data_IF_111105103451
#
_entry.id   IF_111105103451
#
_cell.length_a   1.000
_cell.length_b   1.000
_cell.length_c   1.000
_cell.angle_alpha   90.00
_cell.angle_beta   90.00
_cell.angle_gamma   90.00
#
_symmetry.space_group_name_H-M   'P 1'
#
loop_
_entity.id
_entity.type
_entity.pdbx_description
1 polymer ?
#
# COMPACT_ATOMS: atom_id res chain seq x y z
N UNK A 1 1.41 -0.78 39.08
CA UNK A 1 2.64 -1.08 38.48
C UNK A 1 2.36 -0.40 36.70
N UNK A 2 3.01 0.76 36.91
CA UNK A 2 3.29 1.46 34.94
C UNK A 2 4.50 0.23 34.29
N UNK A 3 4.40 -0.03 33.21
CA UNK A 3 4.44 -0.68 32.68
C UNK A 3 5.73 0.23 32.21
N UNK A 4 7.03 -0.06 32.33
CA UNK A 4 8.04 0.78 31.47
C UNK A 4 7.47 0.57 29.68
N UNK A 5 8.07 1.49 28.92
CA UNK A 5 8.10 1.65 27.43
C UNK A 5 7.99 0.08 26.94
N UNK A 6 6.96 -0.39 26.34
CA UNK A 6 7.07 -1.28 25.55
C UNK A 6 8.50 -1.44 24.45
N UNK A 7 9.67 -1.80 24.20
CA UNK A 7 10.79 -2.21 23.27
C UNK A 7 9.80 -2.72 22.20
N UNK A 8 9.26 -3.21 22.33
CA UNK A 8 9.03 -4.05 20.55
C UNK A 8 7.76 -3.27 19.86
N UNK A 9 7.35 -1.88 20.43
CA UNK A 9 6.85 -0.82 19.90
C UNK A 9 7.64 -0.05 19.19
N UNK A 10 8.40 0.55 19.95
CA UNK A 10 9.79 1.52 19.50
C UNK A 10 10.48 0.74 18.26
N UNK A 11 11.16 -0.36 18.58
CA UNK A 11 11.56 -0.81 17.48
C UNK A 11 10.78 -0.76 15.95
N UNK A 12 9.35 -1.40 15.80
CA UNK A 12 8.46 -1.57 15.47
C UNK A 12 8.29 -0.34 14.28
N UNK A 13 8.09 0.97 15.57
CA UNK A 13 8.13 2.29 14.79
C UNK A 13 8.99 2.65 13.89
N UNK A 14 10.81 2.39 14.16
CA UNK A 14 11.66 2.97 14.32
C UNK A 14 11.70 2.10 12.40
N UNK A 15 11.44 0.67 12.68
CA UNK A 15 11.71 -0.22 11.33
C UNK A 15 10.13 0.15 10.09
N UNK A 16 9.61 0.84 10.62
CA UNK A 16 8.65 1.81 9.47
C UNK A 16 9.41 3.11 9.30
N UNK A 17 9.60 3.36 10.26
CA UNK A 17 10.21 5.20 9.85
C UNK A 17 11.74 4.80 8.46
N UNK A 18 12.57 3.94 9.13
CA UNK A 18 13.38 3.80 8.24
C UNK A 18 12.64 3.37 6.60
N UNK A 19 11.52 2.32 6.50
CA UNK A 19 11.13 1.98 5.51
C UNK A 19 10.50 3.28 4.28
N UNK A 20 9.69 3.49 5.41
CA UNK A 20 8.90 4.58 4.92
C UNK A 20 10.17 5.93 3.74
N UNK A 21 11.38 6.30 4.66
CA UNK A 21 12.53 6.83 4.36
C UNK A 21 13.17 6.31 3.35
N UNK A 22 12.96 5.24 3.09
CA UNK A 22 13.33 4.27 1.71
C UNK A 22 13.13 4.63 0.77
N UNK A 23 11.64 4.01 0.77
CA UNK A 23 10.54 4.34 -0.12
C UNK A 23 10.20 5.55 -0.48
N UNK A 24 10.52 6.94 0.34
CA UNK A 24 10.55 8.30 -0.43
C UNK A 24 11.59 8.83 -1.16
N UNK A 25 12.54 8.08 -0.33
CA UNK A 25 14.22 7.93 -1.51
C UNK A 25 13.75 7.48 -2.87
N UNK A 26 12.89 6.50 -3.13
CA UNK A 26 12.90 5.35 -4.29
C UNK A 26 12.09 6.43 -5.14
N UNK A 27 10.98 6.80 -4.09
CA UNK A 27 9.82 7.89 -4.78
C UNK A 27 11.06 9.17 -5.65
N UNK A 28 11.79 9.54 -5.00
CA UNK A 28 12.63 10.98 -5.00
C UNK A 28 13.62 10.62 -6.40
N UNK A 29 13.87 9.09 -6.57
CA UNK A 29 14.57 8.91 -7.28
C UNK A 29 13.86 8.66 -9.01
N UNK A 30 12.64 8.69 -9.18
CA UNK A 30 11.89 9.01 -10.62
C UNK A 30 11.59 10.14 -10.58
N UNK A 31 11.87 11.37 -9.91
CA UNK A 31 11.45 12.50 -9.90
C UNK A 31 11.94 13.11 -11.58
N UNK A 32 13.84 13.09 -11.52
CA UNK A 32 13.95 13.43 -12.97
C UNK A 32 13.56 13.28 -14.15
N UNK A 33 13.14 11.82 -14.27
CA UNK A 33 12.23 11.21 -15.27
C UNK A 33 10.92 11.79 -15.65
N UNK A 34 10.26 12.04 -14.58
CA UNK A 34 9.12 12.88 -14.54
C UNK A 34 8.92 14.54 -14.79
N UNK A 35 10.03 15.01 -14.49
CA UNK A 35 10.63 16.42 -14.42
C UNK A 35 10.55 16.34 -16.06
N UNK A 36 11.67 15.95 -16.81
CA UNK A 36 11.95 16.19 -18.12
C UNK A 36 11.32 15.42 -19.21
N UNK A 37 10.17 14.87 -18.90
CA UNK A 37 9.14 14.46 -19.37
C UNK A 37 8.35 15.09 -20.54
N UNK A 38 8.20 14.67 -21.67
CA UNK A 38 7.29 15.57 -22.78
C UNK A 38 5.85 15.31 -22.21
N UNK A 39 5.28 16.53 -21.77
CA UNK A 39 4.00 16.88 -21.10
C UNK A 39 3.01 16.70 -21.80
N UNK A 40 2.94 17.38 -23.42
CA UNK A 40 2.07 16.47 -24.16
C UNK A 40 2.09 15.21 -24.67
N UNK A 41 2.55 14.48 -24.30
CA UNK A 41 2.29 12.78 -24.35
C UNK A 41 1.31 12.23 -23.26
N UNK A 42 0.70 11.53 -23.59
CA UNK A 42 -0.56 10.86 -22.66
C UNK A 42 0.66 9.80 -21.81
N UNK A 43 1.79 9.16 -22.23
CA UNK A 43 2.65 8.25 -21.14
C UNK A 43 3.07 9.13 -20.35
N UNK A 44 3.47 10.63 -20.85
CA UNK A 44 4.17 11.45 -19.43
C UNK A 44 3.14 11.78 -18.40
N UNK A 45 1.93 11.73 -18.31
CA UNK A 45 0.78 12.05 -17.16
C UNK A 45 0.78 10.94 -16.85
N UNK A 46 0.85 9.36 -17.69
CA UNK A 46 0.63 8.08 -16.89
C UNK A 46 1.80 8.25 -15.85
N UNK A 47 2.65 8.11 -16.46
CA UNK A 47 3.99 7.89 -15.31
C UNK A 47 4.09 8.69 -14.28
N UNK A 48 3.16 10.13 -13.99
CA UNK A 48 2.95 11.09 -12.82
C UNK A 48 1.63 10.05 -12.18
N UNK A 49 0.97 9.88 -12.88
CA UNK A 49 -0.33 8.54 -12.05
C UNK A 49 0.04 7.60 -11.28
N UNK A 50 0.97 6.69 -12.15
CA UNK A 50 1.73 5.80 -11.32
C UNK A 50 2.47 6.18 -10.50
N UNK A 51 3.80 6.90 -10.39
CA UNK A 51 4.01 8.03 -9.41
C UNK A 51 3.37 8.14 -8.09
N UNK A 52 2.19 8.99 -8.10
CA UNK A 52 1.25 9.51 -7.18
C UNK A 52 0.35 8.12 -6.50
N UNK A 53 0.27 6.90 -7.63
CA UNK A 53 -0.52 6.03 -6.85
C UNK A 53 0.86 5.19 -6.04
N UNK A 54 2.24 5.24 -6.38
CA UNK A 54 2.99 4.88 -5.45
C UNK A 54 3.02 5.35 -4.25
N UNK A 55 3.06 6.64 -4.28
CA UNK A 55 3.11 7.44 -3.06
C UNK A 55 1.74 7.25 -2.29
N UNK A 56 0.98 7.36 -3.11
CA UNK A 56 -0.61 7.11 -2.25
C UNK A 56 -0.38 5.68 -1.46
N UNK A 57 0.30 4.69 -2.19
CA UNK A 57 0.19 3.25 -1.82
C UNK A 57 1.46 2.82 -0.82
N UNK A 58 2.26 3.58 -0.12
CA UNK A 58 3.44 3.65 0.66
C UNK A 58 2.35 5.03 2.02
N UNK A 59 1.69 5.46 1.53
CA UNK A 59 1.12 6.62 3.02
C UNK A 59 0.68 5.46 3.25
N UNK A 60 -1.09 4.41 2.60
CA UNK A 60 -1.72 3.62 3.03
C UNK A 60 -1.29 2.65 3.91
N UNK A 61 0.27 1.93 3.75
CA UNK A 61 0.62 0.71 4.43
C UNK A 61 1.18 1.51 5.61
N UNK A 62 1.98 2.69 5.52
CA UNK A 62 2.63 3.38 6.43
C UNK A 62 1.23 3.55 8.08
N UNK A 63 0.57 3.96 7.48
CA UNK A 63 -0.73 4.24 7.97
C UNK A 63 -1.74 3.40 8.86
N UNK A 64 -1.67 2.31 7.41
CA UNK A 64 -2.18 0.86 8.40
C UNK A 64 -1.52 0.30 9.40
N UNK A 65 0.31 0.06 9.17
CA UNK A 65 0.64 -0.13 10.14
C UNK A 65 1.23 0.82 11.23
N UNK A 66 0.68 1.78 11.11
CA UNK A 66 1.10 2.98 12.59
C UNK A 66 -0.03 2.54 13.51
N UNK A 67 -0.85 2.22 12.88
CA UNK A 67 -2.09 2.12 13.53
C UNK A 67 -2.62 0.65 14.40
N UNK A 68 -2.01 0.11 13.15
CA UNK A 68 -1.97 -1.42 13.35
C UNK A 68 -0.86 -1.83 14.41
N UNK A 69 -0.04 -1.20 14.66
CA UNK A 69 1.11 -1.37 16.03
C UNK A 69 0.57 -0.83 17.20
N UNK A 70 -0.66 -0.01 17.38
CA UNK A 70 -1.33 -0.49 18.66
C UNK A 70 -2.04 -1.02 19.17
N UNK A 71 -2.27 -2.26 18.42
CA UNK A 71 -3.24 -2.94 18.27
C UNK A 71 -2.90 -4.75 18.09
N UNK A 72 -1.73 -4.90 17.39
CA UNK A 72 -0.88 -5.95 17.13
C UNK A 72 0.16 -6.35 17.63
N UNK A 73 1.41 -5.54 18.32
CA UNK A 73 2.93 -6.15 18.45
C UNK A 73 3.13 -5.39 20.13
N UNK A 74 2.92 -6.71 20.67
CA UNK A 74 3.60 -6.56 21.78
C UNK A 74 4.89 -8.01 21.99
N UNK A 75 4.79 -8.41 20.57
CA UNK A 75 6.03 -8.90 19.75
C UNK A 75 6.40 -8.75 18.24
N UNK A 76 7.13 -8.39 17.82
CA UNK A 76 7.87 -8.34 16.47
C UNK A 76 7.14 -9.88 16.11
N UNK A 77 6.44 -10.23 15.16
CA UNK A 77 6.26 -11.45 14.51
C UNK A 77 7.08 -11.18 12.89
N UNK A 78 7.94 -12.63 13.10
CA UNK A 78 8.84 -12.66 11.29
C UNK A 78 7.79 -12.70 10.04
N UNK A 79 6.62 -13.02 10.68
CA UNK A 79 5.61 -13.10 9.15
C UNK A 79 5.19 -11.56 8.89
N UNK A 80 5.25 -10.91 9.79
CA UNK A 80 4.95 -9.35 9.55
C UNK A 80 5.96 -8.59 9.42
N UNK A 81 7.40 -8.91 9.68
CA UNK A 81 8.50 -8.11 9.45
C UNK A 81 8.78 -8.43 7.86
N UNK A 82 8.92 -9.57 7.67
CA UNK A 82 9.25 -10.75 6.15
C UNK A 82 7.85 -9.58 5.31
N UNK A 83 6.71 -9.43 5.53
CA UNK A 83 5.59 -9.09 4.61
C UNK A 83 6.30 -7.49 4.39
N UNK A 84 6.12 -7.05 5.35
CA UNK A 84 6.12 -5.36 5.45
C UNK A 84 7.47 -4.97 4.59
N UNK A 85 8.52 -6.20 4.19
CA UNK A 85 9.74 -5.67 3.70
C UNK A 85 9.33 -6.08 2.04
N UNK A 86 8.73 -7.43 1.74
CA UNK A 86 8.18 -7.16 0.28
C UNK A 86 7.05 -6.44 0.02
N UNK A 87 6.57 -5.62 0.57
CA UNK A 87 5.75 -4.67 -0.16
C UNK A 87 6.12 -3.73 -0.23
N UNK A 88 7.13 -3.21 0.48
CA UNK A 88 8.20 -2.33 0.65
C UNK A 88 9.11 -2.43 -0.97
N UNK A 89 9.66 -3.49 -1.08
CA UNK A 89 10.19 -4.12 -2.16
C UNK A 89 9.69 -3.74 -3.22
N UNK A 90 8.64 -4.19 -3.32
CA UNK A 90 7.34 -4.62 -4.69
C UNK A 90 7.08 -2.59 -4.95
N UNK A 91 7.28 -1.67 -3.88
CA UNK A 91 6.99 -0.37 -3.95
C UNK A 91 8.14 0.55 -4.49
N UNK A 92 9.20 -0.17 -3.91
CA UNK A 92 10.46 0.75 -4.53
C UNK A 92 11.04 0.47 -6.22
N UNK A 93 10.93 -1.53 -5.91
CA UNK A 93 10.89 -1.29 -7.74
C UNK A 93 9.29 -0.67 -8.86
N UNK A 94 8.58 -0.35 -8.40
CA UNK A 94 7.54 0.32 -9.10
C UNK A 94 7.65 1.73 -9.18
N UNK A 95 8.90 2.20 -8.62
CA UNK A 95 9.81 3.56 -8.76
C UNK A 95 10.78 3.48 -9.60
N UNK A 96 11.38 2.36 -9.09
CA UNK A 96 12.68 2.02 -10.27
C UNK A 96 12.17 2.20 -11.69
N UNK A 97 10.88 1.30 -12.24
CA UNK A 97 10.49 0.71 -13.18
C UNK A 97 10.13 2.31 -14.37
N UNK A 98 9.54 3.29 -13.28
CA UNK A 98 9.19 4.40 -13.54
C UNK A 98 10.61 5.21 -14.59
N UNK A 99 11.93 5.15 -13.91
CA UNK A 99 13.34 5.54 -14.40
C UNK A 99 13.83 4.91 -15.28
N UNK A 100 13.46 3.73 -15.41
CA UNK A 100 13.64 2.62 -17.10
C UNK A 100 13.11 2.87 -17.99
N UNK A 101 11.92 4.17 -18.14
CA UNK A 101 11.58 4.61 -19.75
C UNK A 101 10.18 4.11 -19.82
N UNK A 102 9.33 4.36 -21.24
CA UNK A 102 8.36 3.94 -21.48
C UNK A 102 7.96 2.73 -21.97
N UNK A 103 9.35 1.75 -22.23
CA UNK A 103 9.14 0.85 -22.32
C UNK A 103 9.06 -0.55 -21.72
N UNK A 104 9.28 -0.10 -20.31
CA UNK A 104 8.94 -1.49 -18.94
C UNK A 104 8.01 -0.70 -18.21
N UNK A 105 7.06 0.60 -18.61
CA UNK A 105 5.83 0.84 -17.88
C UNK A 105 4.58 0.08 -17.84
N UNK A 106 4.70 -0.15 -19.17
CA UNK A 106 3.12 -1.37 -19.16
C UNK A 106 2.87 -2.45 -18.58
N UNK A 107 3.91 -3.31 -18.54
CA UNK A 107 4.02 -4.80 -18.59
C UNK A 107 4.35 -4.57 -16.58
N UNK A 108 5.77 -4.09 -16.68
CA UNK A 108 6.39 -4.77 -15.67
C UNK A 108 6.02 -3.76 -13.85
N UNK A 109 5.63 -2.26 -14.53
CA UNK A 109 5.14 -1.61 -12.98
C UNK A 109 3.59 -1.98 -12.82
N UNK A 110 2.56 -2.88 -13.59
CA UNK A 110 1.54 -3.36 -13.71
C UNK A 110 1.50 -4.38 -12.49
N UNK A 111 2.54 -5.43 -12.73
CA UNK A 111 2.61 -6.61 -12.40
C UNK A 111 3.27 -6.33 -11.17
N UNK A 112 4.18 -5.55 -10.75
CA UNK A 112 5.14 -5.27 -9.71
C UNK A 112 3.77 -4.22 -8.36
N UNK A 113 2.66 -3.85 -9.04
CA UNK A 113 1.78 -3.25 -8.63
C UNK A 113 0.54 -4.34 -8.08
N UNK A 114 0.80 -5.42 -8.97
CA UNK A 114 -0.80 -6.47 -8.47
C UNK A 114 0.24 -7.64 -7.38
N UNK A 115 1.51 -7.31 -7.14
CA UNK A 115 2.17 -8.40 -6.49
C UNK A 115 2.18 -7.36 -4.83
N UNK A 116 2.61 -6.47 -5.24
CA UNK A 116 2.08 -5.13 -4.23
C UNK A 116 1.02 -5.16 -3.45
N UNK A 117 -0.13 -5.43 -4.27
CA UNK A 117 -1.54 -5.33 -3.99
C UNK A 117 -1.98 -6.63 -3.42
N UNK A 118 -1.56 -7.97 -3.49
CA UNK A 118 -1.74 -8.87 -3.33
C UNK A 118 -1.35 -9.29 -1.58
N UNK A 119 -0.05 -8.80 -1.12
CA UNK A 119 0.79 -8.34 -0.07
C UNK A 119 -0.23 -7.68 0.54
N UNK A 120 -0.66 -6.28 0.36
CA UNK A 120 -1.31 -5.83 1.00
C UNK A 120 -2.76 -6.17 1.48
N UNK A 121 -3.24 -6.92 0.28
CA UNK A 121 -4.42 -8.00 0.77
C UNK A 121 -4.45 -9.02 1.96
N UNK A 122 -2.91 -9.55 1.32
CA UNK A 122 -2.87 -10.89 2.69
C UNK A 122 -2.47 -9.79 4.43
N UNK A 123 -1.64 -9.13 4.17
CA UNK A 123 -1.62 -8.06 5.14
C UNK A 123 -2.95 -7.73 5.88
N UNK A 124 -4.00 -7.23 5.35
CA UNK A 124 -5.32 -7.04 5.88
C UNK A 124 -6.15 -8.01 6.41
N UNK A 125 -6.00 -9.68 5.46
CA UNK A 125 -6.56 -10.61 6.18
C UNK A 125 -6.16 -11.54 7.43
N UNK A 126 -4.56 -11.13 7.42
CA UNK A 126 -3.71 -11.53 8.39
C UNK A 126 -4.32 -10.57 9.59
N UNK A 127 -4.45 -9.05 9.41
CA UNK A 127 -5.04 -8.20 10.20
C UNK A 127 -5.99 -8.08 11.06
N UNK A 128 -6.89 -8.53 9.81
CA UNK A 128 -8.07 -9.08 10.45
C UNK A 128 -8.57 -10.66 11.58
N UNK A 129 -7.70 -11.53 11.31
CA UNK A 129 -7.60 -12.89 11.93
C UNK A 129 -6.88 -12.02 13.40
N UNK A 130 -5.97 -11.62 13.60
CA UNK A 130 -5.19 -11.09 15.39
C UNK A 130 -6.42 -10.21 15.54
N UNK A 131 -6.63 -9.83 15.15
CA UNK A 131 -7.46 -8.37 15.97
C UNK A 131 -8.80 -9.37 16.67
N UNK A 132 -9.51 -9.84 15.71
CA UNK A 132 -10.48 -10.72 17.19
C UNK A 132 -9.91 -11.36 18.10
N UNK A 133 -9.44 -12.04 17.78
CA UNK A 133 -8.56 -12.94 18.92
C UNK A 133 -8.01 -12.03 20.14
N UNK A 134 -7.26 -10.70 20.13
CA UNK A 134 -6.77 -9.97 21.30
C UNK A 134 -7.45 -8.45 21.93
N UNK A 135 -8.78 -8.12 20.44
CA UNK A 135 -8.70 -6.72 20.91
C UNK A 135 -10.07 -6.98 21.41
N UNK A 136 -10.95 -7.73 21.07
CA UNK A 136 -12.55 -7.52 21.94
C UNK A 136 -12.44 -6.99 23.71
N UNK A 137 -11.78 -7.17 24.23
CA UNK A 137 -11.77 -7.65 25.46
C UNK A 137 -11.15 -5.64 26.05
N UNK A 138 -10.48 -5.31 24.97
CA UNK A 138 -9.84 -3.73 25.06
C UNK A 138 -10.66 -2.68 24.53
N UNK A 139 -11.55 -2.91 23.39
CA UNK A 139 -12.29 -1.86 22.39
C UNK A 139 -13.76 -2.04 22.64
N UNK A 140 -14.75 -3.76 23.16
CA UNK A 140 -15.57 -3.91 22.75
C UNK A 140 -15.79 -4.58 21.22
N UNK A 141 -17.01 -5.51 21.36
CA UNK A 141 -17.36 -6.15 20.39
C UNK A 141 -17.55 -4.90 18.91
N UNK A 142 -18.13 -4.13 19.15
CA UNK A 142 -18.81 -3.57 18.19
C UNK A 142 -17.26 -2.76 17.11
N UNK A 143 -16.92 -2.29 18.29
CA UNK A 143 -15.61 -1.57 17.58
C UNK A 143 -15.09 -2.47 16.65
N UNK A 144 -14.37 -3.99 17.22
CA UNK A 144 -14.21 -4.82 16.76
C UNK A 144 -14.67 -4.94 15.37
N UNK A 145 -15.66 -5.23 15.60
CA UNK A 145 -16.78 -5.86 13.92
C UNK A 145 -16.46 -4.69 12.99
N UNK A 146 -16.66 -3.15 13.33
CA UNK A 146 -16.40 -2.06 12.09
C UNK A 146 -15.02 -2.53 11.73
N UNK A 147 -13.89 -2.70 12.58
CA UNK A 147 -12.66 -2.52 12.16
C UNK A 147 -12.50 -4.11 11.00
N UNK A 148 -13.03 -5.50 11.59
CA UNK A 148 -12.66 -6.42 10.59
C UNK A 148 -13.73 -5.89 9.69
N UNK A 149 -14.58 -5.63 9.54
CA UNK A 149 -15.45 -5.52 8.02
C UNK A 149 -14.50 -4.43 7.14
N UNK A 150 -14.24 -3.55 7.50
CA UNK A 150 -13.32 -3.01 6.94
C UNK A 150 -12.11 -3.29 6.51
N UNK A 151 -10.97 -4.27 7.07
CA UNK A 151 -10.08 -4.82 6.79
C UNK A 151 -10.58 -6.30 5.34
N UNK A 152 -11.72 -6.55 5.34
CA UNK A 152 -12.47 -7.41 4.43
C UNK A 152 -12.58 -6.88 3.38
N UNK A 153 -13.19 -5.17 3.51
CA UNK A 153 -13.17 -4.28 2.22
C UNK A 153 -12.09 -3.94 1.71
N UNK A 154 -10.55 -3.76 2.42
CA UNK A 154 -8.89 -3.28 1.67
C UNK A 154 -9.34 -4.79 1.48
N UNK A 155 -8.77 -5.76 2.13
CA UNK A 155 -8.88 -7.41 1.20
C UNK A 155 -9.21 -6.82 -0.44
N UNK A 156 -10.29 -6.98 -0.56
CA UNK A 156 -11.16 -7.78 -1.14
C UNK A 156 -10.47 -6.35 -2.63
N UNK A 157 -11.01 -5.21 -2.03
CA UNK A 157 -10.12 -3.98 -3.28
C UNK A 157 -8.88 -4.27 -3.25
N UNK A 158 -8.06 -4.98 -2.93
CA UNK A 158 -6.45 -4.73 -3.18
C UNK A 158 -6.42 -5.86 -3.72
N UNK A 159 -7.11 -7.19 -3.67
CA UNK A 159 -7.34 -8.80 -4.38
C UNK A 159 -7.28 -8.12 -5.54
N UNK A 160 -9.08 -7.63 -5.81
CA UNK A 160 -9.89 -7.03 -7.14
C UNK A 160 -8.55 -6.04 -7.92
N UNK A 161 -7.86 -5.49 -7.65
CA UNK A 161 -7.09 -4.50 -8.04
C UNK A 161 -5.92 -4.84 -8.39
N UNK A 162 -5.51 -6.62 -7.62
CA UNK A 162 -4.34 -7.29 -8.10
C UNK A 162 -4.64 -7.71 -9.46
N UNK A 163 -6.09 -8.48 -9.49
CA UNK A 163 -6.38 -9.08 -10.80
C UNK A 163 -6.48 -8.45 -11.98
N UNK A 164 -7.11 -6.90 -11.77
CA UNK A 164 -7.27 -6.49 -12.91
C UNK A 164 -6.06 -5.86 -13.07
N UNK A 165 -4.44 -5.37 -12.28
CA UNK A 165 -3.41 -5.45 -13.06
C UNK A 165 -2.54 -6.67 -13.76
N UNK A 166 -2.61 -8.15 -13.28
CA UNK A 166 -2.56 -9.01 -13.59
C UNK A 166 -3.13 -9.11 -15.43
N UNK A 167 -4.25 -8.92 -15.10
CA UNK A 167 -5.12 -9.24 -16.42
C UNK A 167 -4.83 -7.57 -17.23
N UNK A 168 -4.41 -6.80 -16.81
CA UNK A 168 -4.10 -5.64 -18.07
C UNK A 168 -2.37 -5.99 -18.90
N UNK A 169 -1.81 -6.16 -17.68
CA UNK A 169 -0.53 -7.04 -18.10
C UNK A 169 -0.27 -8.02 -18.56
N UNK A 170 -1.57 -8.88 -19.06
CA UNK A 170 -1.69 -10.46 -19.73
C UNK A 170 -2.04 -10.16 -21.48
N UNK A 171 -3.27 -8.95 -20.96
CA UNK A 171 -4.18 -8.89 -22.34
C UNK A 171 -3.54 -7.40 -23.34
N UNK A 172 -2.71 -6.74 -22.75
CA UNK A 172 -1.58 -5.60 -23.41
C UNK A 172 -0.20 -5.38 -23.27
N UNK A 173 0.40 -6.74 -23.38
CA UNK A 173 1.84 -6.30 -23.56
C UNK A 173 2.35 -5.10 -23.50
N UNK A 174 2.20 -4.58 -25.44
CA UNK A 174 2.06 -3.80 -25.54
C UNK A 174 1.13 -2.44 -25.81
N UNK A 175 0.92 -2.05 -24.66
CA UNK A 175 -0.60 -1.17 -24.26
C UNK A 175 -0.18 -0.11 -25.03
N UNK A 176 -1.62 0.69 -25.55
CA UNK A 176 -1.45 1.87 -26.03
C UNK A 176 -1.80 2.83 -24.90
N UNK A 177 -0.65 3.76 -25.24
CA UNK A 177 -0.98 5.33 -24.41
C UNK A 177 -1.88 5.66 -23.62
N UNK A 178 -3.11 5.71 -23.91
CA UNK A 178 -4.49 5.79 -23.84
C UNK A 178 -4.92 5.06 -22.73
N UNK A 179 -4.59 3.45 -23.29
CA UNK A 179 -5.23 2.64 -22.27
C UNK A 179 -4.05 2.36 -20.76
N UNK A 180 -2.71 2.90 -20.77
CA UNK A 180 -2.06 2.94 -19.83
C UNK A 180 -2.40 4.23 -19.17
N UNK A 181 -2.82 5.18 -19.91
CA UNK A 181 -3.36 6.44 -19.23
C UNK A 181 -4.69 5.75 -18.08
N UNK A 182 -5.51 5.50 -19.07
CA UNK A 182 -6.58 5.27 -17.70
C UNK A 182 -6.58 4.10 -16.97
N UNK A 183 -5.36 2.91 -17.42
CA UNK A 183 -5.15 1.90 -15.99
C UNK A 183 -4.57 3.06 -14.83
N UNK A 184 -3.61 4.10 -15.30
CA UNK A 184 -2.59 4.19 -14.12
C UNK A 184 -4.20 5.09 -13.52
N UNK A 185 -4.45 6.00 -13.59
CA UNK A 185 -5.92 6.19 -12.77
C UNK A 185 -6.99 5.73 -12.12
N UNK A 186 -7.24 4.54 -12.87
CA UNK A 186 -7.79 3.65 -12.02
C UNK A 186 -7.41 3.08 -10.88
N UNK A 187 -6.09 2.86 -11.03
CA UNK A 187 -5.09 2.58 -10.06
C UNK A 187 -4.93 3.50 -8.77
N UNK A 188 -4.86 4.49 -9.27
CA UNK A 188 -4.77 5.77 -8.03
C UNK A 188 -6.09 5.58 -7.34
N UNK A 189 -7.19 5.92 -8.42
CA UNK A 189 -8.20 6.06 -7.67
C UNK A 189 -8.46 5.12 -6.59
N UNK A 190 -8.49 3.63 -7.20
CA UNK A 190 -8.07 2.74 -5.91
C UNK A 190 -7.70 2.53 -4.77
N UNK A 191 -6.31 3.13 -4.75
CA UNK A 191 -5.81 3.63 -3.73
C UNK A 191 -6.70 4.61 -2.70
N UNK A 192 -6.48 5.72 -3.88
CA UNK A 192 -7.28 6.90 -2.91
C UNK A 192 -8.19 6.52 -2.23
N UNK A 193 -9.37 5.25 -2.58
CA UNK A 193 -10.19 4.89 -1.96
C UNK A 193 -10.24 4.19 -0.61
N UNK A 194 -9.14 3.13 -1.08
CA UNK A 194 -8.93 2.70 -0.17
C UNK A 194 -8.19 3.16 1.05
N UNK A 195 -7.74 4.66 1.16
CA UNK A 195 -6.97 5.35 2.04
C UNK A 195 -8.00 6.03 2.75
N UNK A 196 -9.22 6.45 2.10
CA UNK A 196 -10.58 7.46 2.57
C UNK A 196 -11.09 6.23 3.47
N UNK A 197 -11.35 5.34 2.71
CA UNK A 197 -12.01 3.96 3.67
C UNK A 197 -10.83 3.49 5.25
N UNK A 198 -9.49 4.02 5.29
CA UNK A 198 -8.71 3.40 6.20
C UNK A 198 -9.04 4.44 6.86
N UNK A 199 -8.86 5.77 6.23
CA UNK A 199 -9.05 7.32 6.83
C UNK A 199 -10.46 7.53 8.46
N UNK A 200 -11.65 7.06 7.77
CA UNK A 200 -12.66 7.17 8.14
C UNK A 200 -12.95 6.16 9.09
N UNK A 201 -12.84 5.01 9.14
CA UNK A 201 -12.19 3.78 10.30
C UNK A 201 -11.66 4.26 11.40
N UNK A 202 -10.76 4.78 10.81
CA UNK A 202 -9.95 5.23 12.33
C UNK A 202 -10.35 6.68 13.44
N UNK A 203 -10.95 7.41 12.12
CA UNK A 203 -11.47 8.45 12.94
C UNK A 203 -12.60 8.19 14.00
N UNK A 204 -13.49 6.89 13.56
CA UNK A 204 -14.80 6.20 14.12
C UNK A 204 -14.24 5.63 15.00
N UNK A 205 -13.07 5.06 15.12
CA UNK A 205 -12.27 4.26 16.22
C UNK A 205 -11.77 5.45 17.19
N UNK A 206 -10.76 6.25 16.85
CA UNK A 206 -10.82 7.12 18.06
C UNK A 206 -12.01 8.33 18.77
N UNK A 207 -13.21 8.08 18.27
CA UNK A 207 -13.85 9.01 18.69
C UNK A 207 -14.91 7.89 19.70
N UNK A 208 -14.23 6.78 19.97
CA UNK A 208 -15.16 5.98 21.03
C UNK A 208 -14.70 5.13 21.99
#
# INVERSE_FOLDING_TARGET
MRDGPDSGTHDYQLLLTVIAGISLAAAATALPALIDGPWDALLSWAGLLLWLTGVAAAVLEYLAVLFGSRYYLRRVDLVGTVSLVLVFLALAGMFAVIGMGDAWLAPQWFVLFAIFSVLSAAEAEHGRRVIVRHAVRAYGAAAVRAYVVSLRQVALLMAGVAGASVLFAAVWPDAPPAAVFVAAALALASVVVANVQQHRIRVSLAER
#
